data_IF_238833644726
#
_entry.id   IF_238833644726
#
_cell.length_a   1.000
_cell.length_b   1.000
_cell.length_c   1.000
_cell.angle_alpha   90.00
_cell.angle_beta   90.00
_cell.angle_gamma   90.00
#
_symmetry.space_group_name_H-M   'P 1'
#
loop_
_entity.id
_entity.type
_entity.pdbx_description
1 polymer ?
#
# COMPACT_ATOMS: atom_id res chain seq x y z
N UNK A 1 -5.28 6.83 -17.93
CA UNK A 1 -6.05 8.06 -16.97
C UNK A 1 -6.26 7.16 -15.51
N UNK A 2 -6.09 8.23 -14.89
CA UNK A 2 -6.20 7.84 -13.38
C UNK A 2 -7.52 7.76 -12.93
N UNK A 3 -8.02 6.89 -12.34
CA UNK A 3 -9.55 7.19 -11.33
C UNK A 3 -9.48 7.51 -10.16
N UNK A 4 -9.54 8.69 -9.06
CA UNK A 4 -9.57 8.92 -7.99
C UNK A 4 -11.00 8.34 -7.54
N UNK A 5 -10.99 7.58 -6.72
CA UNK A 5 -11.40 6.71 -5.86
C UNK A 5 -11.45 7.63 -4.13
N UNK A 6 -12.45 7.73 -3.86
CA UNK A 6 -12.16 7.88 -2.03
C UNK A 6 -12.48 6.76 -1.37
N UNK A 7 -11.75 7.21 -0.34
CA UNK A 7 -11.43 5.85 0.52
C UNK A 7 -12.12 5.92 1.93
N UNK A 8 -11.75 6.69 2.61
CA UNK A 8 -11.95 7.58 3.88
C UNK A 8 -11.76 9.02 4.21
N UNK A 9 -12.04 9.29 5.58
CA UNK A 9 -11.56 10.53 6.08
C UNK A 9 -10.21 10.38 6.50
N UNK A 10 -9.20 11.31 6.29
CA UNK A 10 -7.74 11.41 6.38
C UNK A 10 -7.49 11.20 8.10
N UNK A 11 -8.21 11.88 8.88
CA UNK A 11 -8.39 11.89 10.36
C UNK A 11 -8.55 10.09 10.88
N UNK A 12 -9.70 9.49 9.94
CA UNK A 12 -9.75 7.99 10.90
C UNK A 12 -8.53 7.47 9.75
N UNK A 13 -7.92 7.95 9.21
CA UNK A 13 -6.54 6.85 8.85
C UNK A 13 -5.39 6.67 10.04
N UNK A 14 -5.08 5.39 10.60
CA UNK A 14 -4.78 4.89 11.72
C UNK A 14 -2.91 5.34 10.90
N UNK A 15 -1.96 5.71 12.12
CA UNK A 15 -0.85 5.66 11.98
C UNK A 15 -0.15 4.42 12.03
N UNK A 16 0.70 4.30 11.04
CA UNK A 16 1.82 2.58 11.07
C UNK A 16 0.79 1.04 11.53
N UNK A 17 -0.72 1.54 10.38
CA UNK A 17 -1.26 0.27 10.84
C UNK A 17 -2.35 0.05 9.06
N UNK A 18 -2.19 -1.10 8.62
CA UNK A 18 -2.93 -0.82 7.71
C UNK A 18 -4.23 -0.81 7.39
N UNK A 19 -4.71 -0.10 6.20
CA UNK A 19 -6.40 -0.40 6.22
C UNK A 19 -6.64 -1.02 4.82
N UNK A 20 -7.02 -1.70 4.42
CA UNK A 20 -7.83 -2.31 3.42
C UNK A 20 -8.81 -1.51 2.32
N UNK A 21 -8.45 -1.25 1.44
CA UNK A 21 -9.58 -0.93 0.60
C UNK A 21 -9.79 -1.67 -0.73
N UNK A 22 -11.32 -2.13 -0.98
CA UNK A 22 -11.80 -2.66 -2.49
C UNK A 22 -12.33 -1.77 -3.30
N UNK A 23 -11.36 -1.59 -4.32
CA UNK A 23 -11.48 -0.43 -5.37
C UNK A 23 -11.88 -1.23 -6.70
N UNK A 24 -12.91 -1.23 -7.18
CA UNK A 24 -12.87 -2.07 -8.21
C UNK A 24 -12.37 -3.50 -8.81
N UNK A 25 -12.67 -4.59 -7.34
CA UNK A 25 -12.35 -5.79 -7.10
C UNK A 25 -10.47 -5.80 -6.84
N UNK A 26 -10.38 -4.45 -6.86
CA UNK A 26 -8.87 -4.36 -6.29
C UNK A 26 -8.24 -4.50 -4.56
N UNK A 27 -7.77 -5.20 -4.08
CA UNK A 27 -7.41 -5.07 -2.72
C UNK A 27 -6.56 -3.91 -2.44
N UNK A 28 -6.42 -2.79 -1.96
CA UNK A 28 -5.43 -1.84 -1.62
C UNK A 28 -4.85 -1.52 -0.21
N UNK A 29 -3.85 -1.67 0.08
CA UNK A 29 -3.60 -1.49 1.10
C UNK A 29 -3.09 -0.05 1.14
N UNK A 30 -3.46 0.63 2.29
CA UNK A 30 -3.42 1.96 2.37
C UNK A 30 -2.78 2.16 4.32
N UNK A 31 -1.62 2.86 3.79
CA UNK A 31 -0.49 2.99 5.18
C UNK A 31 -0.22 4.21 5.25
N UNK A 32 -0.23 5.01 6.67
CA UNK A 32 0.11 6.19 6.74
C UNK A 32 1.70 6.30 7.85
N UNK A 33 2.47 6.63 7.85
CA UNK A 33 3.94 6.60 8.24
C UNK A 33 3.68 7.46 8.98
N UNK A 34 4.58 7.29 10.75
CA UNK A 34 4.89 8.29 11.65
C UNK A 34 5.11 9.97 11.23
N UNK A 35 5.83 9.99 10.01
CA UNK A 35 6.01 11.34 9.64
C UNK A 35 4.51 12.05 8.46
N UNK A 36 3.48 11.02 8.78
CA UNK A 36 2.53 11.92 7.97
C UNK A 36 2.24 10.99 6.39
N UNK A 37 3.38 10.18 5.77
CA UNK A 37 3.50 10.39 4.44
C UNK A 37 2.14 9.16 4.40
N UNK A 38 1.78 8.95 2.71
CA UNK A 38 0.47 8.15 2.52
C UNK A 38 1.28 6.89 1.68
N UNK A 39 0.56 6.06 1.62
CA UNK A 39 1.24 5.22 0.54
C UNK A 39 -0.07 3.90 0.35
N UNK A 40 -0.29 3.63 -0.86
CA UNK A 40 -1.82 2.43 -1.37
C UNK A 40 -0.63 1.48 -2.55
N UNK A 41 -0.36 0.14 -2.09
CA UNK A 41 0.34 -0.78 -2.47
C UNK A 41 -0.80 -1.70 -2.46
N UNK A 42 -0.45 -3.03 -3.18
CA UNK A 42 -1.38 -3.87 -3.37
C UNK A 42 -1.69 -4.91 -2.37
N UNK A 43 -2.91 -5.52 -1.96
CA UNK A 43 -2.99 -5.80 -0.16
C UNK A 43 -1.92 -7.52 -0.83
N UNK A 44 -1.73 -7.93 -2.63
CA UNK A 44 -1.34 -9.39 -2.48
C UNK A 44 0.23 -9.19 -2.17
N UNK A 45 0.31 -9.89 -1.36
CA UNK A 45 1.57 -10.45 -0.64
C UNK A 45 2.36 -11.77 -2.24
N UNK A 46 2.85 -11.37 -2.93
CA UNK A 46 3.51 -12.21 -3.72
C UNK A 46 4.11 -13.45 -3.60
N UNK A 47 4.61 -13.50 -2.72
CA UNK A 47 5.67 -14.46 -2.18
C UNK A 47 4.10 -16.05 -1.11
N UNK A 48 3.43 -15.66 -0.97
CA UNK A 48 2.49 -16.32 -0.36
C UNK A 48 1.10 -16.42 -1.25
N UNK A 49 0.55 -15.30 -2.08
CA UNK A 49 -0.75 -15.43 -2.51
C UNK A 49 -1.98 -15.21 -1.82
N UNK A 50 -1.64 -14.53 -0.70
CA UNK A 50 -2.48 -14.20 0.32
C UNK A 50 -2.92 -12.43 0.41
N UNK A 51 -3.84 -12.28 0.55
CA UNK A 51 -4.07 -10.71 0.79
C UNK A 51 -4.23 -10.42 2.39
N UNK A 52 -3.01 -9.91 2.79
CA UNK A 52 -2.34 -9.57 3.82
C UNK A 52 -1.12 -8.62 4.04
N UNK A 53 -0.88 -8.15 3.31
CA UNK A 53 -0.11 -7.27 3.39
C UNK A 53 -0.45 -5.64 4.11
N UNK A 54 -1.72 -5.36 4.27
CA UNK A 54 -2.12 -4.50 5.01
C UNK A 54 -2.00 -4.92 6.48
N UNK A 55 -1.82 -6.02 7.21
CA UNK A 55 -1.36 -6.79 8.11
C UNK A 55 -0.30 -6.53 8.44
N UNK A 56 0.40 -5.94 7.72
CA UNK A 56 2.29 -6.61 8.08
C UNK A 56 2.53 -4.89 8.87
N UNK A 57 3.77 -5.38 9.02
CA UNK A 57 4.18 -4.30 10.14
C UNK A 57 5.18 -3.30 9.07
N UNK A 58 4.93 -1.79 9.32
CA UNK A 58 5.35 -0.88 9.24
C UNK A 58 6.54 -0.53 9.77
N UNK A 59 7.49 -0.24 9.02
CA UNK A 59 9.28 0.31 9.63
C UNK A 59 9.56 1.08 8.37
N UNK A 60 11.20 0.56 9.08
CA UNK A 60 12.04 1.75 7.97
C UNK A 60 13.24 0.90 7.92
N UNK A 61 13.91 1.22 6.63
CA UNK A 61 15.82 0.61 6.36
C UNK A 61 16.43 1.93 5.44
N UNK A 62 16.70 2.25 6.25
CA UNK A 62 17.73 3.39 5.84
C UNK A 62 16.33 4.98 5.69
N UNK A 63 16.85 5.26 4.71
CA UNK A 63 15.30 6.36 5.07
C UNK A 63 14.61 6.20 4.51
N UNK A 64 14.26 4.71 3.70
CA UNK A 64 13.19 4.56 3.28
C UNK A 64 11.60 3.64 3.91
N UNK A 65 10.77 4.01 4.18
CA UNK A 65 9.57 3.52 4.61
C UNK A 65 8.88 1.87 3.81
N UNK A 66 8.71 1.28 4.78
CA UNK A 66 8.54 0.05 4.69
C UNK A 66 7.88 -1.10 5.00
N UNK A 67 7.24 -2.32 4.54
CA UNK A 67 6.14 -3.18 5.22
C UNK A 67 6.67 -4.12 4.76
N UNK A 68 6.52 -4.77 6.04
CA UNK A 68 7.09 -6.29 6.20
C UNK A 68 5.80 -7.58 6.16
N UNK A 69 5.42 -8.17 5.53
CA UNK A 69 4.19 -9.56 5.37
C UNK A 69 4.34 -9.93 6.42
N UNK A 70 3.15 -10.63 6.98
CA UNK A 70 3.36 -11.22 7.98
C UNK A 70 3.72 -12.55 8.53
N UNK A 71 3.59 -12.92 6.65
CA UNK A 71 3.55 -14.68 6.43
C UNK A 71 4.99 -14.81 6.74
N UNK A 72 5.59 -14.66 5.29
CA UNK A 72 6.98 -14.63 5.35
C UNK A 72 8.40 -13.74 5.64
N UNK A 73 7.59 -12.21 5.93
CA UNK A 73 8.03 -11.30 6.67
C UNK A 73 9.15 -10.87 5.57
N UNK A 74 9.45 -10.77 4.13
CA UNK A 74 9.86 -9.84 3.39
C UNK A 74 9.45 -8.80 3.46
N UNK A 75 10.35 -7.94 3.19
CA UNK A 75 10.08 -6.31 3.35
C UNK A 75 10.10 -5.61 2.42
N UNK A 76 9.27 -4.75 1.86
CA UNK A 76 9.10 -4.32 0.39
C UNK A 76 8.51 -2.69 1.09
N UNK A 77 9.73 -1.98 0.09
CA UNK A 77 9.57 -0.49 0.09
C UNK A 77 8.19 -0.24 -0.60
N UNK A 78 7.54 0.80 0.45
CA UNK A 78 6.13 1.46 0.27
C UNK A 78 5.86 2.60 -0.96
N UNK A 79 7.37 3.39 -1.27
CA UNK A 79 6.79 3.97 -2.44
C UNK A 79 7.08 3.54 -3.74
N UNK A 80 8.15 2.65 -3.75
CA UNK A 80 8.44 2.20 -4.80
C UNK A 80 7.55 0.44 -5.50
N UNK A 81 7.13 -0.22 -4.13
CA UNK A 81 6.69 -1.11 -4.36
C UNK A 81 8.03 -2.70 -4.24
N UNK A 82 9.05 -2.43 -4.29
CA UNK A 82 10.12 -3.01 -4.55
C UNK A 82 10.29 -3.96 -3.38
N UNK A 83 10.91 -5.80 -3.54
CA UNK A 83 11.03 -6.23 -2.35
C UNK A 83 12.75 -5.79 -2.28
N UNK A 84 13.16 -5.78 -0.89
CA UNK A 84 14.17 -5.50 -0.73
C UNK A 84 14.81 -6.82 0.03
N UNK A 85 14.22 -7.91 0.15
CA UNK A 85 14.55 -9.12 0.22
C UNK A 85 14.90 -10.11 -0.72
N UNK A 86 14.37 -9.67 -1.70
CA UNK A 86 13.91 -10.72 -3.10
C UNK A 86 14.12 -9.61 -4.60
N UNK A 87 15.29 -9.94 -4.98
CA UNK A 87 15.06 -9.37 -6.48
C UNK A 87 14.54 -9.46 -7.44
N UNK A 88 13.71 -8.82 -8.28
CA UNK A 88 12.53 -8.96 -9.17
C UNK A 88 11.09 -9.33 -8.72
N UNK A 89 10.91 -8.87 -7.77
CA UNK A 89 9.68 -8.64 -6.32
C UNK A 89 9.24 -7.85 -6.08
N UNK A 90 7.75 -7.60 -6.78
CA UNK A 90 7.99 -5.97 -6.32
C UNK A 90 6.17 -6.31 -5.98
N UNK A 91 5.32 -5.32 -5.17
CA UNK A 91 4.02 -4.78 -5.36
C UNK A 91 3.32 -3.92 -6.28
N UNK A 92 2.64 -3.52 -6.53
CA UNK A 92 1.43 -2.95 -7.41
C UNK A 92 1.47 -1.40 -6.70
N UNK A 93 1.69 -0.38 -6.74
CA UNK A 93 2.00 0.68 -6.37
C UNK A 93 0.53 1.67 -7.17
N UNK A 94 0.13 2.44 -6.27
CA UNK A 94 -0.98 3.59 -6.58
C UNK A 94 -1.10 4.46 -5.86
N UNK A 95 -1.63 5.63 -6.91
CA UNK A 95 -0.90 7.00 -6.52
C UNK A 95 -1.97 7.16 -5.36
N UNK A 96 -1.98 7.57 -4.47
CA UNK A 96 -2.97 8.27 -2.88
C UNK A 96 -2.70 9.62 -2.73
N UNK A 97 -3.54 10.59 -2.71
CA UNK A 97 -3.33 12.08 -2.29
C UNK A 97 -4.97 12.05 -0.95
N UNK A 98 -4.86 13.49 -0.75
CA UNK A 98 -5.57 13.89 0.23
C UNK A 98 -6.50 14.62 -0.48
N UNK A 99 -7.53 15.01 -0.53
CA UNK A 99 -8.34 16.00 -0.98
C UNK A 99 -10.03 16.23 -0.70
N UNK A 100 -9.34 17.67 0.07
CA UNK A 100 -11.09 18.41 1.19
C UNK A 100 -10.67 17.04 2.10
N UNK A 101 -9.94 16.89 2.83
CA UNK A 101 -9.21 16.01 4.26
C UNK A 101 -9.81 14.79 3.81
N UNK A 102 -10.20 13.81 2.70
CA UNK A 102 -10.71 12.66 2.38
C UNK A 102 -9.32 11.92 1.63
N UNK A 103 -8.91 11.04 1.83
CA UNK A 103 -7.73 10.10 1.37
C UNK A 103 -8.34 9.42 0.07
N UNK A 104 -7.86 9.38 -0.79
CA UNK A 104 -8.16 9.30 -2.55
C UNK A 104 -7.05 8.42 -2.85
N UNK A 105 -7.27 7.05 -3.67
CA UNK A 105 -6.19 6.43 -4.50
C UNK A 105 -6.83 6.42 -6.15
N UNK A 106 -5.72 6.51 -6.83
CA UNK A 106 -5.79 6.14 -7.94
C UNK A 106 -5.46 5.31 -8.79
N UNK A 107 -6.42 4.88 -9.33
CA UNK A 107 -5.97 2.69 -10.03
C UNK A 107 -5.99 3.11 -11.35
N UNK A 108 -4.64 2.81 -11.67
CA UNK A 108 -4.09 3.09 -13.22
C UNK A 108 -4.51 1.26 -13.98
N UNK A 109 -4.89 1.48 -15.18
CA UNK A 109 -5.53 1.17 -16.17
C UNK A 109 -4.86 -0.76 -15.90
N UNK A 110 -3.72 -0.33 -15.69
CA UNK A 110 -2.28 -1.99 -16.30
C UNK A 110 -2.13 -2.48 -14.59
N UNK A 111 -2.51 -1.42 -13.52
CA UNK A 111 -2.80 -2.43 -12.16
C UNK A 111 -4.24 -2.58 -12.29
N UNK A 112 -5.02 -2.51 -13.01
CA UNK A 112 -6.30 -3.27 -12.98
C UNK A 112 -6.18 -4.47 -13.49
N UNK A 113 -5.58 -4.76 -14.79
CA UNK A 113 -5.33 -6.19 -15.42
C UNK A 113 -4.40 -6.62 -15.13
N UNK A 114 -3.83 -6.36 -13.53
CA UNK A 114 -2.92 -7.57 -13.40
C UNK A 114 -3.21 -8.81 -12.75
#
# INVERSE_FOLDING_TARGET
MSQWRSICPAARLPVERGVVALLDGVQVAVFRTAEGRLHAVSNLDPFSGSMVISRGIVGSRGNRSTVASPVFKQVFDLETGQCLDAEGVRLAVFDIRVEDGTVQVALAAEAMSA
#
